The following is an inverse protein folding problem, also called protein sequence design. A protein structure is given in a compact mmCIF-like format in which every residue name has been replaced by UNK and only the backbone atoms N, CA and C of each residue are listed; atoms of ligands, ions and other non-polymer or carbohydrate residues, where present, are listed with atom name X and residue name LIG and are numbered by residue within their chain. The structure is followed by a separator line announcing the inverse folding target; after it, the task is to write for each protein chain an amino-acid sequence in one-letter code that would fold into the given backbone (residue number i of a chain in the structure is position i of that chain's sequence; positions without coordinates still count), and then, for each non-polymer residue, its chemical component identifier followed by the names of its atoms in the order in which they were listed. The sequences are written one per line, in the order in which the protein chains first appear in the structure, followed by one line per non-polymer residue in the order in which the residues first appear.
data_IF_007259553318
#
_entry.id   IF_007259553318
#
_cell.length_a   1.000
_cell.length_b   1.000
_cell.length_c   1.000
_cell.angle_alpha   90.00
_cell.angle_beta   90.00
_cell.angle_gamma   90.00
#
_symmetry.space_group_name_H-M   'P 1'
#
loop_
_entity.id
_entity.type
_entity.pdbx_description
1 polymer ?
#
# COMPACT_ATOMS: atom_id res chain seq x y z
N UNK A 1 -1.11 -15.69 37.54
CA UNK A 1 -0.49 -14.67 36.35
C UNK A 1 -1.46 -14.01 35.64
N UNK A 2 -2.13 -13.87 35.38
CA UNK A 2 -3.21 -13.26 34.57
C UNK A 2 -3.38 -11.69 35.77
N UNK A 3 -3.53 -11.77 37.00
CA UNK A 3 -3.52 -11.04 38.13
C UNK A 3 -2.31 -10.38 37.98
N UNK A 4 -1.29 -10.83 38.27
CA UNK A 4 0.41 -9.97 38.07
C UNK A 4 0.37 -9.14 36.55
N UNK A 5 0.03 -10.13 34.80
CA UNK A 5 -0.12 -9.15 34.21
C UNK A 5 -0.63 -7.76 33.93
N UNK A 6 -1.78 -7.92 34.56
CA UNK A 6 -3.17 -6.90 34.69
C UNK A 6 -2.51 -5.52 35.94
N UNK A 7 -1.47 -6.05 36.79
CA UNK A 7 -0.85 -4.97 37.74
C UNK A 7 0.07 -4.60 36.48
N UNK A 8 1.02 -5.36 36.00
CA UNK A 8 2.25 -4.67 34.98
C UNK A 8 1.28 -3.72 34.04
N UNK A 9 0.47 -3.79 33.40
CA UNK A 9 -0.55 -2.33 32.89
C UNK A 9 -0.55 -1.05 33.60
N UNK A 10 -0.72 -1.21 34.60
CA UNK A 10 -0.52 0.12 35.82
C UNK A 10 0.94 0.69 35.73
N UNK A 11 2.22 0.07 35.27
CA UNK A 11 3.18 0.49 35.35
C UNK A 11 4.00 0.89 34.05
N UNK A 12 2.76 0.58 32.79
CA UNK A 12 3.31 1.74 31.66
C UNK A 12 3.48 3.07 31.46
N UNK A 13 2.69 3.97 32.73
CA UNK A 13 2.72 5.31 32.78
C UNK A 13 3.53 5.33 34.30
N UNK A 14 4.30 4.32 34.92
CA UNK A 14 5.38 4.87 35.95
C UNK A 14 6.29 5.98 35.60
N UNK A 15 6.67 7.52 36.33
CA UNK A 15 7.81 7.73 36.41
C UNK A 15 8.96 7.87 35.93
N UNK A 16 9.15 6.42 36.46
CA UNK A 16 10.46 5.98 36.35
C UNK A 16 10.70 4.99 35.16
N UNK A 17 11.53 5.85 33.46
CA UNK A 17 11.73 4.65 32.68
C UNK A 17 11.91 3.42 32.50
N UNK A 18 13.28 3.25 33.68
CA UNK A 18 13.34 1.59 34.04
C UNK A 18 12.08 0.86 34.54
N UNK A 19 10.94 0.85 35.17
CA UNK A 19 10.01 0.63 35.57
C UNK A 19 9.23 0.03 34.42
N UNK A 20 8.73 1.30 33.69
CA UNK A 20 7.89 1.18 32.10
C UNK A 20 8.14 0.24 31.30
N UNK A 21 10.09 -0.01 30.87
CA UNK A 21 10.44 -0.70 30.68
C UNK A 21 10.40 -2.04 30.84
N UNK A 22 10.58 -2.86 31.66
CA UNK A 22 10.36 -3.68 32.57
C UNK A 22 8.86 -4.57 32.57
N UNK A 23 8.49 -3.29 32.96
CA UNK A 23 6.20 -3.60 32.74
C UNK A 23 5.67 -3.88 31.45
N UNK A 24 6.74 -3.53 30.33
CA UNK A 24 6.13 -3.63 28.88
C UNK A 24 7.09 -4.49 28.33
N UNK A 25 8.50 -5.19 28.98
CA UNK A 25 9.25 -6.34 28.57
C UNK A 25 8.26 -7.19 28.73
N UNK A 26 7.49 -7.35 30.00
CA UNK A 26 6.54 -8.46 30.45
C UNK A 26 5.69 -8.99 29.79
N UNK A 27 4.83 -7.69 29.08
CA UNK A 27 3.82 -7.66 28.56
C UNK A 27 4.07 -7.87 27.92
N UNK A 28 4.60 -7.62 26.32
CA UNK A 28 5.16 -7.78 25.15
C UNK A 28 4.63 -8.86 24.57
N UNK A 29 5.23 -10.31 25.07
CA UNK A 29 4.91 -11.82 25.20
C UNK A 29 3.75 -12.08 24.69
N UNK A 30 2.61 -10.81 25.52
CA UNK A 30 1.09 -11.45 25.44
C UNK A 30 0.67 -10.31 24.57
N UNK A 31 1.14 -9.97 23.80
CA UNK A 31 0.61 -8.81 22.85
C UNK A 31 0.28 -9.56 21.45
N UNK A 32 0.90 -11.30 21.16
CA UNK A 32 0.46 -11.52 19.27
C UNK A 32 -0.86 -12.11 19.54
N UNK A 33 -1.67 -12.65 18.71
CA UNK A 33 -2.67 -12.53 18.35
C UNK A 33 -2.88 -14.39 18.74
N UNK A 34 -2.08 -15.16 19.22
CA UNK A 34 -2.29 -16.64 19.82
C UNK A 34 -1.98 -16.18 21.35
N UNK A 35 -1.16 -15.32 21.90
CA UNK A 35 -1.09 -14.95 23.16
C UNK A 35 -2.50 -15.25 24.09
N UNK A 36 -2.07 -16.28 25.31
CA UNK A 36 -3.04 -16.42 25.98
C UNK A 36 -3.69 -15.55 26.85
N UNK A 37 -3.37 -14.64 27.42
CA UNK A 37 -3.24 -13.22 28.20
C UNK A 37 -3.58 -12.16 27.15
N UNK A 38 -3.68 -12.08 26.08
CA UNK A 38 -3.84 -10.97 25.22
C UNK A 38 -5.29 -10.24 25.08
N UNK A 39 -6.06 -11.05 25.82
CA UNK A 39 -7.47 -10.59 26.42
C UNK A 39 -7.35 -9.31 27.53
N UNK A 40 -6.13 -9.00 28.21
CA UNK A 40 -5.88 -8.15 29.10
C UNK A 40 -6.22 -6.71 28.61
N UNK A 41 -5.38 -6.47 27.39
CA UNK A 41 -5.36 -5.60 26.47
C UNK A 41 -7.17 -4.82 25.82
N UNK A 42 -7.83 -5.93 25.87
CA UNK A 42 -9.24 -5.37 25.29
C UNK A 42 -10.47 -5.24 26.47
N UNK A 43 -9.95 -5.61 27.59
CA UNK A 43 -11.25 -5.81 28.82
C UNK A 43 -11.69 -4.69 29.18
N UNK A 44 -10.87 -3.53 28.54
CA UNK A 44 -11.71 -1.99 29.19
C UNK A 44 -12.75 -1.84 27.93
N UNK A 45 -12.53 -2.52 26.74
CA UNK A 45 -13.68 -1.97 25.74
C UNK A 45 -14.87 -2.68 26.25
N UNK A 46 -15.85 -1.44 26.30
CA UNK A 46 -17.23 -1.59 26.93
C UNK A 46 -18.01 -2.38 25.50
N UNK A 47 -17.89 -3.15 25.08
CA UNK A 47 -19.44 -3.82 23.72
C UNK A 47 -20.28 -3.74 24.62
N UNK A 48 -21.24 -2.72 24.18
CA UNK A 48 -22.74 -2.75 24.70
C UNK A 48 -23.51 -1.41 25.55
N UNK A 49 -23.58 -0.84 24.67
CA UNK A 49 -24.29 0.88 25.39
C UNK A 49 -24.46 2.16 24.28
N UNK A 50 -24.89 2.71 23.98
CA UNK A 50 -25.43 3.90 23.24
C UNK A 50 -24.40 4.68 23.46
N UNK A 51 -23.31 4.44 24.32
CA UNK A 51 -22.00 5.46 24.80
C UNK A 51 -21.10 5.30 24.01
N UNK A 52 -20.02 6.11 23.32
CA UNK A 52 -19.00 5.68 22.67
C UNK A 52 -18.09 4.62 23.62
N UNK A 53 -17.48 3.53 22.95
CA UNK A 53 -16.38 2.69 23.62
C UNK A 53 -15.09 4.02 24.39
N UNK A 54 -14.77 3.75 25.38
CA UNK A 54 -13.67 4.30 26.16
C UNK A 54 -12.27 3.47 25.63
N UNK A 55 -11.34 4.52 25.12
CA UNK A 55 -10.09 4.34 25.00
C UNK A 55 -9.08 3.20 26.01
N UNK A 56 -8.86 1.90 26.18
CA UNK A 56 -8.20 1.54 27.24
C UNK A 56 -7.11 1.96 27.54
N UNK A 57 -7.01 2.12 28.75
CA UNK A 57 -5.85 2.52 29.26
C UNK A 57 -4.74 2.42 29.38
N UNK A 58 -4.34 0.90 28.68
CA UNK A 58 -3.16 0.06 28.45
C UNK A 58 -2.70 1.08 26.43
N UNK A 59 -4.14 0.75 25.57
CA UNK A 59 -3.40 1.01 24.49
C UNK A 59 -2.81 2.63 24.43
N UNK A 60 -3.72 3.86 25.46
CA UNK A 60 -3.53 5.35 25.56
C UNK A 60 -1.78 5.35 25.91
N UNK A 61 -1.91 4.10 27.30
CA UNK A 61 -0.15 3.99 27.06
C UNK A 61 0.92 4.01 26.00
N UNK A 62 0.76 2.98 25.58
CA UNK A 62 0.94 2.31 24.33
C UNK A 62 1.32 3.87 23.29
N UNK A 63 0.45 4.20 22.98
CA UNK A 63 0.50 5.09 22.21
C UNK A 63 1.64 6.49 22.75
N UNK A 64 1.52 6.66 23.96
CA UNK A 64 2.53 7.60 24.78
C UNK A 64 3.83 7.00 24.78
N UNK A 65 4.32 5.70 25.08
CA UNK A 65 5.42 5.18 24.99
C UNK A 65 6.43 5.13 23.61
N UNK A 66 5.00 5.32 22.07
CA UNK A 66 6.01 5.24 21.14
C UNK A 66 7.14 6.58 21.13
N UNK A 67 6.86 7.53 22.04
CA UNK A 67 7.75 8.90 21.98
C UNK A 67 8.77 8.83 23.42
N UNK A 68 9.12 7.48 23.88
CA UNK A 68 9.88 7.33 24.77
C UNK A 68 11.37 6.76 24.63
N UNK A 69 11.97 6.97 25.41
CA UNK A 69 13.15 6.34 25.17
C UNK A 69 13.71 5.00 24.24
N UNK A 70 14.32 4.77 23.15
CA UNK A 70 14.72 3.99 22.44
C UNK A 70 14.28 2.46 22.46
N UNK A 71 14.67 2.50 24.02
CA UNK A 71 14.32 0.49 23.85
C UNK A 71 13.06 0.44 24.90
N UNK A 72 12.15 1.21 24.88
CA UNK A 72 10.47 1.21 25.51
C UNK A 72 9.68 1.68 24.27
N UNK A 73 9.93 2.44 23.32
CA UNK A 73 9.45 2.93 22.17
C UNK A 73 9.24 1.59 21.36
N UNK A 74 10.54 1.03 20.90
CA UNK A 74 10.70 0.20 19.96
C UNK A 74 9.60 -1.26 20.90
N UNK A 75 9.76 -1.75 21.83
CA UNK A 75 8.81 -2.69 22.50
C UNK A 75 7.19 -2.22 22.47
N UNK A 76 7.16 -0.64 22.76
CA UNK A 76 5.90 0.38 22.25
C UNK A 76 5.20 -0.54 20.99
N UNK A 77 5.66 0.00 20.27
CA UNK A 77 5.84 -0.20 18.61
C UNK A 77 5.30 -1.77 18.54
N UNK A 78 5.73 -2.49 18.72
CA UNK A 78 6.33 -3.97 18.27
C UNK A 78 4.45 -4.32 19.35
N UNK A 79 4.59 -4.42 20.42
CA UNK A 79 3.08 -4.00 20.96
C UNK A 79 2.03 -3.38 19.68
N UNK A 80 1.98 -2.56 19.82
CA UNK A 80 1.15 -1.74 18.74
C UNK A 80 0.99 -2.64 17.64
N UNK A 81 2.37 -2.99 16.89
CA UNK A 81 2.31 -3.72 15.42
C UNK A 81 1.20 -5.25 15.26
N UNK A 82 1.81 -5.72 17.16
CA UNK A 82 0.60 -7.21 17.45
C UNK A 82 -0.62 -7.01 17.50
N UNK A 83 -0.80 -6.32 18.29
CA UNK A 83 -2.28 -5.41 18.61
C UNK A 83 -3.35 -4.76 17.37
N UNK A 84 -2.55 -4.54 16.86
CA UNK A 84 -3.37 -3.73 15.57
C UNK A 84 -4.25 -4.74 14.12
N UNK A 85 -3.83 -5.73 14.76
CA UNK A 85 -4.52 -6.95 14.15
C UNK A 85 -5.96 -6.88 14.29
N UNK A 86 -6.27 -5.93 15.43
CA UNK A 86 -8.11 -6.32 16.47
C UNK A 86 -8.31 -5.25 15.98
N UNK A 87 -9.82 -5.50 15.45
CA UNK A 87 -10.39 -4.35 14.30
C UNK A 87 -11.09 -4.01 15.98
N UNK A 88 -11.39 -4.51 16.98
CA UNK A 88 -11.93 -4.03 18.85
C UNK A 88 -10.60 -2.39 18.75
N UNK A 89 -9.55 -2.59 18.74
CA UNK A 89 -8.36 -1.61 18.95
C UNK A 89 -8.36 -0.58 17.85
N UNK A 90 -8.25 -1.06 16.73
CA UNK A 90 -8.18 -0.20 15.51
C UNK A 90 -8.89 1.46 15.56
N UNK A 91 -10.13 1.10 16.10
CA UNK A 91 -10.34 2.90 16.11
C UNK A 91 -9.74 3.76 16.90
N UNK A 92 -9.55 2.97 18.28
CA UNK A 92 -8.58 4.16 18.64
C UNK A 92 -7.34 4.64 18.41
N UNK A 93 -6.68 3.40 17.87
CA UNK A 93 -5.30 3.83 16.82
C UNK A 93 -5.59 5.00 15.65
N UNK A 94 -6.63 4.99 15.35
CA UNK A 94 -6.95 6.06 14.12
C UNK A 94 -7.55 7.40 14.17
N UNK A 95 -7.25 7.43 15.96
CA UNK A 95 -7.28 8.93 16.17
C UNK A 95 -6.78 10.09 15.21
N UNK A 96 -7.28 11.13 14.69
CA UNK A 96 -6.41 11.99 14.27
C UNK A 96 -4.95 12.33 14.98
N UNK A 97 -4.74 12.54 15.86
CA UNK A 97 -3.87 12.82 16.77
C UNK A 97 -2.73 12.19 16.87
N UNK A 98 -2.74 10.50 16.84
CA UNK A 98 -1.67 9.50 16.75
C UNK A 98 -1.59 9.30 15.13
N UNK A 99 -2.31 9.24 14.54
CA UNK A 99 -2.16 9.33 13.02
C UNK A 99 -1.53 10.71 12.16
N UNK A 100 -1.35 11.56 13.50
CA UNK A 100 -0.88 12.52 12.62
C UNK A 100 0.84 12.04 13.60
N UNK A 101 0.72 11.67 14.41
CA UNK A 101 2.39 11.20 14.80
C UNK A 101 3.08 10.37 14.43
N UNK A 102 2.12 9.31 13.51
CA UNK A 102 2.65 8.30 12.76
C UNK A 102 3.43 8.70 11.75
N UNK A 103 2.60 9.30 10.67
CA UNK A 103 2.62 10.22 9.83
C UNK A 103 3.78 10.78 9.99
N UNK A 104 4.22 12.27 10.47
CA UNK A 104 5.11 12.87 11.46
C UNK A 104 6.41 11.88 11.56
N UNK A 105 6.10 11.13 12.58
CA UNK A 105 7.24 9.83 12.94
C UNK A 105 8.26 9.37 11.20
N UNK A 106 6.91 8.62 10.94
CA UNK A 106 7.45 8.18 8.92
C UNK A 106 8.32 8.60 8.30
N UNK A 107 7.88 10.26 8.24
CA UNK A 107 7.73 11.23 7.14
C UNK A 107 9.66 12.00 7.82
N UNK A 108 9.73 11.52 9.11
CA UNK A 108 11.30 12.14 9.39
C UNK A 108 12.37 11.39 9.62
N UNK A 109 13.34 11.83 8.35
CA UNK A 109 14.24 10.68 7.81
C UNK A 109 15.10 10.40 9.05
N UNK A 110 15.43 10.64 9.81
CA UNK A 110 16.17 10.31 11.24
C UNK A 110 15.21 9.87 12.36
N UNK A 111 14.05 9.46 12.04
CA UNK A 111 13.40 8.31 13.10
C UNK A 111 13.93 6.88 12.96
N UNK A 112 13.89 6.41 14.32
CA UNK A 112 14.92 5.28 14.24
C UNK A 112 13.69 4.16 13.59
N UNK A 113 12.66 4.35 14.39
CA UNK A 113 11.70 2.89 14.70
C UNK A 113 10.64 2.99 13.28
N UNK A 114 10.95 3.87 12.57
CA UNK A 114 10.05 4.41 11.18
C UNK A 114 9.19 3.50 10.72
N UNK A 115 9.99 1.86 10.22
CA UNK A 115 9.83 0.76 9.57
C UNK A 115 8.24 0.13 10.68
N UNK A 116 8.82 -0.12 12.16
CA UNK A 116 7.46 -0.42 13.33
C UNK A 116 6.51 0.74 12.79
N UNK A 117 6.93 1.71 12.74
CA UNK A 117 5.41 2.67 12.43
C UNK A 117 4.73 2.49 11.34
N UNK A 118 5.76 2.45 10.04
CA UNK A 118 5.05 1.95 8.57
C UNK A 118 4.06 0.71 9.17
N UNK A 119 4.25 -0.25 9.79
CA UNK A 119 3.58 -1.64 10.03
C UNK A 119 2.37 -1.60 10.69
N UNK A 120 2.52 -0.59 12.20
CA UNK A 120 1.39 0.13 12.73
C UNK A 120 0.58 0.34 11.58
N UNK A 121 0.76 1.80 10.76
CA UNK A 121 -0.35 2.32 9.82
C UNK A 121 -0.65 1.42 8.97
N UNK A 122 0.24 0.34 8.19
CA UNK A 122 -0.52 -0.41 7.43
C UNK A 122 -1.72 -1.12 8.11
N UNK A 123 -1.45 -1.93 9.62
CA UNK A 123 -2.62 -2.99 10.01
C UNK A 123 -3.65 -1.90 9.95
N UNK A 124 -3.60 -0.58 10.40
CA UNK A 124 -4.76 0.06 10.73
C UNK A 124 -5.20 0.29 9.32
N UNK A 125 -5.07 0.53 8.18
CA UNK A 125 -5.48 1.22 7.11
C UNK A 125 -6.02 -0.09 6.37
N UNK A 126 -6.50 -1.30 6.94
CA UNK A 126 -7.36 -1.97 6.64
C UNK A 126 -8.87 -1.76 6.93
N UNK A 127 -8.48 -0.94 8.41
CA UNK A 127 -10.32 -0.15 8.73
C UNK A 127 -10.68 0.93 7.28
N UNK A 128 -12.30 1.41 7.06
CA UNK A 128 -12.28 2.42 6.07
C UNK A 128 -12.13 3.92 6.62
N UNK A 129 -12.67 3.69 8.04
CA UNK A 129 -12.67 4.61 8.88
C UNK A 129 -11.00 5.46 9.35
N UNK A 130 -10.25 4.80 9.38
CA UNK A 130 -8.60 4.92 9.84
C UNK A 130 -8.21 5.39 8.19
N UNK A 131 -9.19 4.72 7.28
CA UNK A 131 -8.56 5.59 5.50
C UNK A 131 -8.77 7.06 5.31
N UNK A 132 -10.49 7.33 5.85
CA UNK A 132 -10.98 8.37 5.70
C UNK A 132 -10.18 9.35 6.17
N UNK A 133 -9.79 9.24 8.06
CA UNK A 133 -9.21 9.98 8.25
C UNK A 133 -7.72 10.68 8.00
N UNK A 134 -6.71 9.15 7.54
CA UNK A 134 -5.69 9.39 6.55
C UNK A 134 -5.68 10.41 5.40
N UNK A 135 -6.98 10.22 4.89
CA UNK A 135 -7.01 10.70 3.27
C UNK A 135 -7.17 12.35 3.60
N UNK A 136 -7.77 12.32 4.87
CA UNK A 136 -8.50 14.08 5.08
C UNK A 136 -6.93 14.72 5.95
N UNK A 137 -6.02 13.90 6.39
CA UNK A 137 -5.47 14.66 6.90
C UNK A 137 -3.73 15.41 6.39
N UNK A 138 -3.65 16.47 7.31
CA UNK A 138 -2.46 17.81 6.45
C UNK A 138 -1.29 17.62 7.54
N UNK A 139 -0.24 17.33 7.49
CA UNK A 139 1.02 17.41 8.27
C UNK A 139 1.55 19.08 8.24
N UNK A 140 1.74 19.58 9.32
CA UNK A 140 2.35 20.68 9.40
C UNK A 140 4.09 20.66 9.48
N UNK A 141 4.56 20.85 8.32
CA UNK A 141 5.60 21.30 8.18
C UNK A 141 6.39 22.55 8.75
N UNK A 142 7.40 22.49 9.31
CA UNK A 142 8.37 23.85 10.03
C UNK A 142 9.44 23.68 9.08
N UNK A 143 10.02 24.62 8.13
CA UNK A 143 11.47 24.67 7.24
C UNK A 143 11.52 23.19 6.64
N UNK A 144 10.30 22.72 6.50
CA UNK A 144 10.43 20.67 5.40
C UNK A 144 10.06 19.97 6.48
N UNK A 145 10.65 20.39 7.70
CA UNK A 145 10.37 19.19 8.74
C UNK A 145 9.36 18.62 9.97
N UNK A 146 8.42 17.88 10.12
CA UNK A 146 7.16 17.50 10.44
C UNK A 146 7.32 18.07 12.44
N UNK A 147 6.23 19.01 12.56
CA UNK A 147 6.70 19.20 13.62
C UNK A 147 5.99 18.56 14.93
N UNK A 148 4.89 17.20 14.34
CA UNK A 148 4.55 16.36 15.44
C UNK A 148 5.56 14.66 15.26
N UNK A 149 6.15 15.12 14.77
CA UNK A 149 7.23 14.10 14.83
C UNK A 149 8.21 13.94 16.48
N UNK A 150 8.19 14.89 17.39
CA UNK A 150 8.73 15.13 18.72
C UNK A 150 8.90 13.50 19.61
N UNK A 151 9.95 13.08 19.41
CA UNK A 151 10.28 11.46 19.69
C UNK A 151 11.71 11.71 20.30
N UNK A 152 11.81 11.17 21.70
CA UNK A 152 13.43 11.13 22.17
C UNK A 152 14.01 10.08 20.56
N UNK A 153 13.35 9.10 20.00
CA UNK A 153 13.83 8.52 18.77
C UNK A 153 13.48 9.18 17.25
N UNK A 154 13.18 10.44 17.44
CA UNK A 154 12.95 11.14 16.23
C UNK A 154 13.68 12.35 16.79
N UNK A 155 14.95 12.84 15.51
CA UNK A 155 15.84 13.91 15.63
C UNK A 155 14.44 15.43 15.17
N UNK A 156 14.72 16.41 16.36
CA UNK A 156 14.48 17.53 15.59
C UNK A 156 14.93 18.48 15.04
N UNK A 157 14.28 18.63 14.19
CA UNK A 157 15.06 20.50 13.11
C UNK A 157 15.35 21.45 14.23
N UNK A 158 16.65 21.80 13.65
CA UNK A 158 17.10 23.12 14.12
C UNK A 158 16.48 23.98 13.72
N UNK A 159 15.89 25.01 15.21
CA UNK A 159 15.13 26.15 14.71
C UNK A 159 16.58 27.09 13.84
N UNK A 160 16.24 27.40 12.38
CA UNK A 160 17.07 28.54 11.89
C UNK A 160 15.75 29.85 11.66
N UNK A 161 16.11 30.70 12.16
CA UNK A 161 15.50 31.58 12.70
C UNK A 161 14.31 32.75 11.91
N UNK A 162 14.08 31.73 10.55
CA UNK A 162 13.02 32.31 9.83
C UNK A 162 12.00 30.73 9.76
N UNK A 163 10.76 31.28 10.37
CA UNK A 163 9.76 30.26 10.42
C UNK A 163 8.41 30.19 9.33
N UNK A 164 8.73 29.27 8.23
CA UNK A 164 8.40 29.27 6.87
C UNK A 164 7.55 27.62 7.34
N UNK A 165 5.98 27.88 7.94
CA UNK A 165 5.56 26.84 8.47
C UNK A 165 4.05 26.24 7.08
N UNK A 166 4.25 25.36 6.54
CA UNK A 166 3.45 25.17 5.28
C UNK A 166 2.45 23.93 5.97
N UNK A 167 1.39 23.73 5.35
CA UNK A 167 0.49 22.27 5.20
C UNK A 167 0.24 21.47 4.10
N UNK A 168 0.95 20.37 3.95
CA UNK A 168 0.98 19.04 3.48
C UNK A 168 -0.17 17.85 3.71
N UNK A 169 -0.89 17.67 2.07
CA UNK A 169 -1.09 15.87 2.46
C UNK A 169 -0.43 15.51 3.24
N UNK A 170 -0.95 14.56 3.88
CA UNK A 170 -0.25 13.24 4.62
C UNK A 170 -0.28 12.17 3.51
N UNK A 171 -0.85 11.94 2.42
CA UNK A 171 -0.38 10.78 1.82
C UNK A 171 0.60 11.61 0.72
N UNK A 172 0.40 12.50 -0.18
CA UNK A 172 2.02 13.17 -0.66
C UNK A 172 3.35 12.78 0.21
N UNK A 173 3.03 13.20 1.13
CA UNK A 173 4.35 12.70 1.68
C UNK A 173 4.51 11.40 2.19
N UNK A 174 4.13 10.79 2.33
CA UNK A 174 4.00 9.73 2.70
C UNK A 174 4.64 8.55 1.42
N UNK A 175 4.13 8.95 0.33
CA UNK A 175 4.65 8.74 -1.24
C UNK A 175 6.16 9.20 -1.50
N UNK A 176 6.45 10.51 -1.10
CA UNK A 176 8.06 11.24 -1.10
C UNK A 176 8.72 10.06 -0.10
N UNK A 177 8.41 9.95 0.92
CA UNK A 177 9.65 9.27 1.79
C UNK A 177 9.62 7.97 1.29
N UNK A 178 8.36 6.90 0.82
CA UNK A 178 8.56 5.73 0.12
C UNK A 178 9.23 5.93 -0.40
N UNK A 179 9.72 6.85 -1.43
CA UNK A 179 10.25 6.76 -3.01
C UNK A 179 11.99 7.23 -1.94
N UNK A 180 12.00 8.40 -1.02
CA UNK A 180 13.46 8.31 -0.90
C UNK A 180 13.67 7.40 0.10
N UNK A 181 13.20 6.37 0.43
CA UNK A 181 13.73 5.40 1.26
C UNK A 181 13.96 4.01 0.36
N UNK A 182 13.85 4.21 -0.96
CA UNK A 182 14.40 3.04 -1.91
C UNK A 182 16.03 3.27 -1.93
N UNK A 183 16.41 1.75 -1.74
CA UNK A 183 17.96 2.15 -2.10
C UNK A 183 18.88 2.58 -3.52
N UNK A 184 19.27 2.81 -3.40
CA UNK A 184 19.83 3.37 -4.75
C UNK A 184 21.12 2.35 -5.35
N UNK A 185 20.63 1.64 -6.52
CA UNK A 185 21.59 0.87 -6.94
C UNK A 185 22.78 0.96 -6.78
N UNK A 186 23.72 0.12 -5.86
CA UNK A 186 25.25 0.51 -5.76
C UNK A 186 25.68 1.41 -4.83
N UNK A 187 24.74 2.10 -3.89
CA UNK A 187 24.71 2.70 -3.11
C UNK A 187 25.64 1.82 -1.47
N UNK A 188 26.05 2.44 -0.71
CA UNK A 188 26.31 2.10 0.72
C UNK A 188 25.13 2.44 1.41
N UNK A 189 24.71 1.32 2.83
CA UNK A 189 23.96 1.46 3.87
C UNK A 189 24.17 3.07 4.27
N UNK A 190 25.19 3.50 4.28
CA UNK A 190 25.75 4.77 4.92
C UNK A 190 25.37 6.12 4.07
N UNK A 191 25.09 5.85 2.56
CA UNK A 191 24.67 6.84 1.75
C UNK A 191 22.69 7.34 1.88
N UNK A 192 22.39 5.90 2.57
CA UNK A 192 21.18 6.44 2.89
C UNK A 192 20.87 7.47 3.19
N UNK A 193 19.51 8.49 3.15
CA UNK A 193 18.71 9.59 3.25
C UNK A 193 18.44 9.31 4.63
N UNK A 194 17.57 8.26 4.40
CA UNK A 194 16.49 7.38 5.83
C UNK A 194 17.15 6.79 6.16
N UNK A 195 16.73 6.46 7.98
CA UNK A 195 17.41 5.25 8.51
C UNK A 195 16.35 4.00 8.27
N UNK A 196 15.11 4.12 8.34
CA UNK A 196 14.25 2.90 7.88
C UNK A 196 13.88 2.93 5.96
N UNK A 197 13.76 1.53 5.80
CA UNK A 197 12.90 1.26 4.90
C UNK A 197 11.53 1.49 4.27
N UNK A 198 10.80 2.05 5.08
CA UNK A 198 9.37 1.98 4.69
C UNK A 198 8.41 1.16 3.65
N UNK A 199 8.98 -0.34 3.40
CA UNK A 199 8.92 -1.29 2.22
C UNK A 199 7.23 -1.01 2.85
N UNK A 200 6.66 -1.11 3.81
CA UNK A 200 4.92 -1.56 4.27
C UNK A 200 4.29 -0.15 4.23
N UNK A 201 4.80 0.76 3.40
CA UNK A 201 3.45 2.29 3.11
C UNK A 201 3.75 1.46 1.67
N UNK A 202 3.88 0.93 0.77
CA UNK A 202 3.40 0.20 -0.23
C UNK A 202 1.98 -0.60 0.21
N UNK A 203 2.14 -1.10 1.45
CA UNK A 203 0.43 -1.95 1.81
C UNK A 203 -0.34 -1.19 1.89
N UNK A 204 0.61 0.45 2.74
CA UNK A 204 -0.49 0.84 3.29
C UNK A 204 -1.54 2.14 1.72
N UNK A 205 -0.59 2.15 0.55
CA UNK A 205 -0.82 2.74 -0.56
C UNK A 205 -2.52 1.42 -1.50
N UNK A 206 -1.69 0.55 -1.42
CA UNK A 206 -2.80 -0.78 -1.31
C UNK A 206 -4.47 -0.89 -1.26
N UNK A 207 -3.92 -0.16 0.65
CA UNK A 207 -5.56 -0.45 1.31
C UNK A 207 -5.72 1.15 0.78
N UNK A 208 -5.27 2.16 1.00
CA UNK A 208 -6.03 3.20 0.75
C UNK A 208 -6.75 3.70 -0.68
N UNK A 209 -6.16 2.71 -1.34
CA UNK A 209 -6.85 3.08 -3.10
C UNK A 209 -7.79 1.92 -3.45
N UNK A 210 -8.58 1.10 -2.63
CA UNK A 210 -9.42 -0.03 -1.99
C UNK A 210 -10.53 1.26 -2.46
N UNK A 211 -10.38 2.21 -1.82
CA UNK A 211 -11.74 3.41 -1.47
C UNK A 211 -11.49 4.38 -2.86
N UNK A 212 -12.59 4.78 -3.68
CA UNK A 212 -12.44 6.00 -4.64
C UNK A 212 -11.35 7.18 -4.59
N UNK A 213 -11.79 7.46 -3.20
CA UNK A 213 -10.82 8.99 -2.88
C UNK A 213 -9.26 8.68 -2.46
N UNK A 214 -8.79 7.24 -2.16
CA UNK A 214 -8.07 6.97 -2.15
C UNK A 214 -7.07 7.24 -3.90
N UNK A 215 -7.68 6.69 -4.46
CA UNK A 215 -7.25 6.55 -5.76
C UNK A 215 -7.49 7.71 -6.70
N UNK A 216 -8.57 8.56 -6.07
CA UNK A 216 -8.10 10.01 -6.61
C UNK A 216 -6.83 10.94 -6.09
N UNK A 217 -6.58 10.33 -4.31
CA UNK A 217 -5.38 11.17 -3.63
C UNK A 217 -4.32 10.69 -4.57
N UNK A 218 -3.64 9.96 -5.14
CA UNK A 218 -2.81 9.05 -5.80
C UNK A 218 -2.48 9.79 -7.61
N UNK A 219 -3.80 9.79 -8.25
CA UNK A 219 -3.88 10.56 -8.75
C UNK A 219 -4.47 12.04 -9.00
N UNK A 220 -3.84 12.71 -8.15
CA UNK A 220 -3.63 14.02 -7.90
C UNK A 220 -2.24 14.35 -8.32
N UNK A 221 -1.91 15.50 -8.94
CA UNK A 221 -0.71 16.28 -9.21
C UNK A 221 0.04 16.46 -8.04
N UNK A 222 0.96 16.46 -8.03
CA UNK A 222 2.41 16.59 -6.63
C UNK A 222 2.19 18.01 -6.60
N UNK A 223 2.42 18.81 -5.29
CA UNK A 223 2.69 19.78 -5.19
C UNK A 223 3.71 20.47 -5.74
N UNK A 224 3.37 21.58 -6.63
CA UNK A 224 4.71 22.37 -7.03
C UNK A 224 4.82 21.64 -8.49
N UNK A 225 4.48 20.33 -8.73
CA UNK A 225 4.98 19.46 -10.02
C UNK A 225 4.06 18.92 -11.39
N UNK A 226 4.47 18.93 -12.41
CA UNK A 226 3.01 18.66 -13.72
C UNK A 226 2.70 16.81 -13.02
N UNK A 227 3.31 15.92 -11.76
CA UNK A 227 3.55 14.67 -12.16
C UNK A 227 2.20 14.35 -11.52
N UNK A 228 2.06 13.38 -11.32
CA UNK A 228 0.68 12.73 -10.95
C UNK A 228 1.75 12.13 -9.64
N UNK A 229 1.23 11.49 -8.30
CA UNK A 229 1.76 10.94 -6.85
C UNK A 229 1.86 9.46 -7.56
N UNK A 230 1.35 9.35 -8.62
CA UNK A 230 0.73 7.96 -8.95
C UNK A 230 2.06 7.37 -9.77
N UNK A 231 2.68 8.33 -10.33
CA UNK A 231 3.60 8.29 -11.35
C UNK A 231 5.24 8.07 -10.77
N UNK A 232 5.53 8.22 -9.00
CA UNK A 232 6.40 8.10 -8.91
C UNK A 232 6.49 6.55 -8.27
N UNK A 233 5.50 5.98 -7.73
CA UNK A 233 5.60 4.27 -7.78
C UNK A 233 5.58 3.28 -8.56
N UNK A 234 6.07 3.84 -9.98
CA UNK A 234 5.77 2.87 -11.34
C UNK A 234 7.38 2.12 -11.33
N UNK A 235 8.08 2.79 -10.81
CA UNK A 235 9.71 1.98 -10.83
C UNK A 235 9.76 1.30 -9.83
N UNK A 236 8.70 1.22 -8.79
CA UNK A 236 8.81 -0.21 -8.18
C UNK A 236 8.23 -1.22 -8.39
N UNK A 237 8.07 -1.84 -9.87
CA UNK A 237 7.05 -2.61 -10.57
C UNK A 237 7.83 -3.86 -10.13
N UNK A 238 9.21 -3.68 -10.58
CA UNK A 238 10.69 -4.57 -10.16
C UNK A 238 11.48 -4.82 -8.92
N UNK A 239 11.28 -4.04 -7.91
CA UNK A 239 11.94 -3.90 -7.18
C UNK A 239 12.28 -5.14 -6.44
N UNK A 240 13.15 -5.30 -5.72
CA UNK A 240 13.68 -6.43 -5.05
C UNK A 240 12.69 -6.94 -3.47
N UNK A 241 12.73 -5.92 -3.21
CA UNK A 241 11.54 -6.36 -2.26
C UNK A 241 10.76 -6.62 -2.59
N UNK A 242 9.52 -7.37 -1.67
CA UNK A 242 8.61 -8.29 -2.55
C UNK A 242 7.25 -7.83 -2.08
N UNK A 243 7.74 -6.87 -0.58
CA UNK A 243 6.11 -6.11 -0.05
C UNK A 243 6.14 -4.92 -0.52
N UNK A 244 7.06 -3.97 -1.66
CA UNK A 244 7.24 -3.02 -2.35
C UNK A 244 6.56 -3.24 -3.73
N UNK A 245 7.38 -4.39 -4.30
CA UNK A 245 6.42 -4.31 -5.70
C UNK A 245 5.38 -5.16 -5.49
N UNK A 246 5.11 -5.62 -4.93
CA UNK A 246 3.06 -6.43 -5.10
C UNK A 246 2.12 -5.30 -4.20
N UNK A 247 2.94 -4.64 -3.35
CA UNK A 247 1.97 -3.45 -2.67
C UNK A 247 1.84 -2.31 -4.19
N UNK A 248 2.44 -1.96 -4.53
CA UNK A 248 2.53 -0.97 -5.69
C UNK A 248 1.37 -1.55 -6.99
N UNK A 249 1.93 -3.18 -7.15
CA UNK A 249 1.06 -3.42 -8.11
C UNK A 249 -0.24 -3.44 -8.05
N UNK A 250 -0.80 -3.92 -6.57
CA UNK A 250 -1.71 -3.84 -6.28
C UNK A 250 -2.71 -2.50 -6.14
N UNK A 251 -1.77 -1.05 -5.75
CA UNK A 251 -1.67 0.20 -5.91
C UNK A 251 -2.53 0.66 -7.15
N UNK A 252 -1.65 -0.11 -8.48
CA UNK A 252 -1.95 0.53 -9.56
C UNK A 252 -3.08 -0.15 -10.38
N UNK A 253 -3.39 -1.44 -9.70
CA UNK A 253 -4.68 -2.33 -9.88
C UNK A 253 -5.97 -1.54 -9.92
N UNK A 254 -5.88 -0.88 -8.20
CA UNK A 254 -6.85 -0.02 -7.60
C UNK A 254 -6.96 0.61 -8.15
N UNK A 255 -5.79 1.70 -8.52
CA UNK A 255 -6.28 2.72 -9.59
C UNK A 255 -6.67 3.13 -10.55
N UNK A 256 -6.47 1.77 -11.86
CA UNK A 256 -7.01 1.64 -12.70
C UNK A 256 -8.59 1.55 -12.92
N UNK A 257 -9.17 1.33 -11.35
CA UNK A 257 -11.01 1.29 -11.42
C UNK A 257 -11.71 2.44 -11.44
N UNK A 258 -10.60 3.82 -11.95
CA UNK A 258 -10.76 4.79 -11.78
C UNK A 258 -10.63 5.34 -13.42
N UNK A 259 -11.91 4.68 -14.65
CA UNK A 259 -11.60 5.08 -15.83
C UNK A 259 -11.42 6.10 -16.55
N UNK A 260 -11.54 7.75 -16.27
CA UNK A 260 -11.15 8.22 -16.52
C UNK A 260 -9.83 8.85 -16.52
N UNK A 261 -9.02 7.76 -15.18
CA UNK A 261 -7.50 8.38 -15.65
C UNK A 261 -6.94 7.67 -16.53
N UNK A 262 -7.53 6.44 -17.43
CA UNK A 262 -6.84 5.56 -18.28
C UNK A 262 -5.71 6.09 -19.15
N UNK A 263 -6.46 7.17 -19.73
CA UNK A 263 -5.71 8.22 -20.72
C UNK A 263 -4.38 8.65 -20.00
N UNK A 264 -4.79 9.07 -18.85
CA UNK A 264 -3.28 9.79 -18.23
C UNK A 264 -2.39 8.99 -17.71
N UNK A 265 -3.09 7.79 -17.40
CA UNK A 265 -2.19 6.62 -16.94
C UNK A 265 -1.32 5.49 -17.89
N UNK A 266 -1.93 5.73 -19.04
CA UNK A 266 -0.85 5.12 -20.03
C UNK A 266 -0.17 5.87 -21.61
N UNK A 267 -0.42 7.48 -21.04
CA UNK A 267 0.07 8.55 -22.20
C UNK A 267 1.48 8.47 -21.88
N UNK A 268 2.42 8.76 -22.98
CA UNK A 268 3.71 9.24 -22.35
C UNK A 268 4.02 10.35 -21.90
N UNK A 269 5.21 10.36 -21.04
CA UNK A 269 5.21 11.62 -20.37
C UNK A 269 5.64 13.16 -20.64
N UNK A 270 5.53 13.27 -21.85
CA UNK A 270 5.72 14.17 -23.08
C UNK A 270 4.43 14.96 -22.85
N UNK A 271 3.10 13.97 -22.94
CA UNK A 271 1.69 14.59 -23.33
C UNK A 271 1.15 14.96 -22.08
N UNK A 272 0.37 16.13 -22.26
CA UNK A 272 -0.47 16.88 -21.20
C UNK A 272 -1.51 16.27 -20.96
N UNK A 273 -2.04 15.88 -19.73
CA UNK A 273 -3.53 14.69 -19.42
C UNK A 273 -4.13 15.46 -18.56
N UNK A 274 -5.28 15.39 -18.24
CA UNK A 274 -6.27 15.63 -17.16
C UNK A 274 -7.08 14.69 -16.42
N UNK A 275 -6.97 14.43 -15.09
CA UNK A 275 -7.67 13.67 -14.95
C UNK A 275 -9.30 13.72 -13.60
N UNK A 276 -10.07 13.79 -14.11
CA UNK A 276 -11.61 14.55 -13.40
C UNK A 276 -11.27 13.78 -12.37
N UNK A 277 -12.16 14.63 -10.92
CA UNK A 277 -12.93 15.92 -10.94
C UNK A 277 -11.57 17.01 -11.44
N UNK A 278 -10.38 16.89 -11.36
CA UNK A 278 -9.00 17.77 -11.64
C UNK A 278 -9.43 18.14 -12.88
N UNK A 279 -9.42 19.53 -13.14
CA UNK A 279 -9.09 20.33 -14.83
C UNK A 279 -7.41 20.50 -14.35
N UNK A 280 -7.36 20.27 -13.57
CA UNK A 280 -5.30 20.18 -13.52
C UNK A 280 -4.40 19.43 -14.56
N UNK A 281 -3.90 20.11 -15.76
CA UNK A 281 -3.14 19.16 -16.85
C UNK A 281 -2.04 18.50 -16.08
N UNK A 282 -1.62 17.45 -15.90
CA UNK A 282 -0.18 16.53 -15.76
C UNK A 282 0.43 16.05 -16.94
N UNK A 283 1.73 15.22 -16.67
CA UNK A 283 2.30 14.61 -17.43
C UNK A 283 1.62 13.14 -17.49
N UNK A 284 1.39 12.93 -18.96
CA UNK A 284 1.22 11.03 -18.62
C UNK A 284 2.34 10.49 -17.78
N UNK A 285 1.68 9.37 -17.43
CA UNK A 285 2.46 8.74 -16.34
C UNK A 285 3.34 7.43 -17.12
N UNK A 286 3.03 7.40 -18.31
CA UNK A 286 3.59 6.12 -19.52
C UNK A 286 3.58 4.66 -18.53
N UNK A 287 2.79 4.26 -17.97
CA UNK A 287 2.07 3.42 -17.17
C UNK A 287 2.63 1.19 -18.01
N UNK A 288 2.45 1.76 -18.95
CA UNK A 288 2.38 0.90 -19.78
C UNK A 288 3.70 -0.20 -19.61
N UNK A 289 5.32 0.48 -20.13
CA UNK A 289 6.20 -0.32 -19.50
C UNK A 289 6.20 -0.75 -18.73
N UNK A 290 5.99 -0.27 -17.58
CA UNK A 290 5.69 -0.46 -15.58
C UNK A 290 4.66 -1.97 -15.52
N UNK A 291 3.88 -2.32 -16.70
CA UNK A 291 3.41 -3.20 -16.47
C UNK A 291 3.90 -4.58 -17.01
N UNK A 292 4.65 -4.45 -18.26
CA UNK A 292 4.83 -5.35 -19.21
C UNK A 292 6.37 -6.02 -18.49
N UNK A 293 7.40 -4.93 -17.87
CA UNK A 293 8.72 -5.39 -17.33
C UNK A 293 8.28 -7.03 -16.52
N UNK A 294 7.63 -6.52 -15.65
CA UNK A 294 7.35 -7.81 -14.97
C UNK A 294 6.74 -9.02 -15.11
N UNK A 295 5.85 -8.81 -16.64
CA UNK A 295 5.36 -9.60 -17.63
C UNK A 295 6.03 -10.35 -18.58
N UNK A 296 7.10 -9.76 -18.90
CA UNK A 296 8.14 -10.03 -20.09
C UNK A 296 9.12 -10.96 -19.51
N UNK A 297 9.63 -12.15 -20.04
CA UNK A 297 10.65 -12.93 -19.87
C UNK A 297 11.63 -12.71 -20.78
N UNK A 298 12.54 -13.71 -21.00
CA UNK A 298 13.58 -13.62 -22.13
C UNK A 298 13.23 -14.20 -23.49
N UNK A 299 11.83 -14.13 -23.60
CA UNK A 299 11.30 -14.31 -25.08
C UNK A 299 12.13 -13.19 -26.02
N UNK A 300 12.24 -14.37 -26.97
CA UNK A 300 12.74 -13.17 -28.38
C UNK A 300 11.08 -13.21 -29.34
N UNK A 301 11.11 -11.85 -29.88
CA UNK A 301 10.10 -11.44 -30.84
C UNK A 301 10.70 -11.07 -32.58
N UNK A 302 9.34 -11.20 -32.93
CA UNK A 302 10.27 -11.02 -34.41
C UNK A 302 10.01 -9.02 -34.68
N UNK A 303 10.52 -8.70 -35.79
CA UNK A 303 11.07 -7.70 -36.18
C UNK A 303 9.63 -6.79 -36.24
N UNK A 304 8.39 -7.14 -37.00
CA UNK A 304 7.28 -6.82 -36.84
C UNK A 304 6.75 -6.46 -35.20
N UNK A 305 7.10 -7.67 -34.52
CA UNK A 305 6.28 -7.11 -33.45
C UNK A 305 6.85 -6.84 -32.00
N UNK A 306 8.36 -6.37 -32.45
CA UNK A 306 9.33 -5.64 -31.88
C UNK A 306 9.20 -3.82 -32.14
N UNK A 307 8.91 -3.61 -33.25
CA UNK A 307 8.34 -2.30 -33.66
C UNK A 307 7.13 -2.06 -33.35
N UNK A 308 6.41 -2.71 -32.58
CA UNK A 308 4.97 -2.34 -31.70
C UNK A 308 5.16 -2.17 -29.74
N UNK A 309 6.39 -2.87 -29.78
CA UNK A 309 6.82 -2.91 -28.11
C UNK A 309 7.36 -1.62 -27.29
N UNK A 310 6.59 -0.99 -26.40
CA UNK A 310 7.59 0.10 -25.83
C UNK A 310 8.96 -0.42 -25.94
N UNK A 311 10.05 1.02 -25.79
CA UNK A 311 11.18 0.89 -25.47
C UNK A 311 11.42 -0.12 -25.25
N UNK A 312 11.61 0.01 -23.53
CA UNK A 312 11.97 -0.70 -22.45
C UNK A 312 11.56 -2.25 -22.45
N UNK A 313 11.12 -2.50 -23.16
CA UNK A 313 10.80 -4.36 -24.10
C UNK A 313 11.76 -4.48 -24.88
N UNK A 314 12.22 -4.12 -25.91
CA UNK A 314 12.34 -4.06 -27.09
C UNK A 314 14.02 -4.89 -27.06
N UNK A 315 14.65 -4.35 -25.89
CA UNK A 315 16.05 -4.98 -26.09
C UNK A 315 16.35 -5.60 -24.63
N UNK A 316 15.33 -6.30 -24.22
CA UNK A 316 15.58 -7.16 -23.04
C UNK A 316 16.75 -7.84 -22.69
N UNK A 317 17.48 -8.34 -21.82
CA UNK A 317 18.62 -9.47 -22.20
C UNK A 317 18.14 -10.92 -21.76
N UNK A 318 18.27 -12.05 -22.56
CA UNK A 318 18.59 -13.23 -22.30
C UNK A 318 18.36 -13.58 -20.82
N UNK A 319 18.92 -12.60 -20.18
CA UNK A 319 18.87 -13.36 -18.51
C UNK A 319 17.39 -12.49 -17.82
N UNK A 320 16.76 -11.91 -18.36
CA UNK A 320 15.44 -11.32 -18.02
C UNK A 320 14.56 -12.52 -17.46
N UNK A 321 14.32 -12.41 -15.85
CA UNK A 321 13.18 -13.26 -16.16
C UNK A 321 11.87 -12.49 -15.17
N UNK A 322 11.16 -13.57 -15.71
CA UNK A 322 9.17 -12.63 -14.97
C UNK A 322 9.37 -12.88 -14.02
N UNK A 323 8.57 -11.89 -13.16
CA UNK A 323 7.94 -11.89 -11.44
C UNK A 323 7.78 -13.27 -11.09
N UNK A 324 8.56 -13.81 -10.37
CA UNK A 324 8.31 -15.19 -10.00
C UNK A 324 6.87 -15.40 -9.18
N UNK A 325 6.44 -14.30 -8.55
CA UNK A 325 5.19 -14.08 -7.59
C UNK A 325 4.07 -14.33 -8.52
N UNK A 326 2.91 -15.25 -8.37
CA UNK A 326 2.00 -15.65 -9.37
C UNK A 326 1.14 -14.39 -8.81
N UNK A 327 1.12 -14.07 -7.59
CA UNK A 327 -0.27 -13.20 -7.48
C UNK A 327 -0.34 -11.60 -8.13
N UNK A 328 1.35 -11.55 -7.90
CA UNK A 328 1.93 -9.80 -8.69
C UNK A 328 1.44 -10.21 -10.10
N UNK A 329 2.03 -11.32 -10.60
CA UNK A 329 1.43 -11.35 -12.25
C UNK A 329 0.12 -11.71 -12.32
N UNK A 330 -0.62 -12.07 -12.20
CA UNK A 330 -1.93 -12.00 -11.78
C UNK A 330 -2.83 -10.52 -11.74
N UNK A 331 -2.07 -9.93 -10.90
CA UNK A 331 -2.30 -8.38 -10.59
C UNK A 331 -1.76 -7.45 -11.44
N UNK A 332 -1.23 -7.46 -12.60
CA UNK A 332 -0.74 -7.14 -13.18
C UNK A 332 -1.44 -7.31 -14.69
N UNK A 333 -2.03 -8.42 -15.08
CA UNK A 333 -3.01 -8.94 -15.97
C UNK A 333 -4.45 -8.32 -15.60
N UNK A 334 -4.86 -8.23 -14.50
CA UNK A 334 -5.49 -7.37 -13.79
C UNK A 334 -5.95 -5.98 -14.06
N UNK A 335 -4.59 -5.52 -13.68
CA UNK A 335 -4.46 -3.92 -14.32
C UNK A 335 -5.03 -3.86 -15.95
N UNK A 336 -4.15 -4.29 -17.13
CA UNK A 336 -4.38 -4.71 -17.97
C UNK A 336 -5.72 -5.02 -18.29
N UNK A 337 -6.46 -5.49 -17.68
CA UNK A 337 -8.06 -5.73 -17.81
C UNK A 337 -8.44 -4.88 -17.75
N UNK A 338 -8.58 -4.22 -16.33
CA UNK A 338 -9.23 -2.89 -16.34
C UNK A 338 -8.83 -1.78 -17.34
N UNK A 339 -7.80 -2.06 -17.56
CA UNK A 339 -7.41 -0.86 -18.71
C UNK A 339 -7.89 -0.98 -20.22
N UNK A 340 -9.19 -2.02 -20.14
CA UNK A 340 -9.22 -2.42 -21.45
C UNK A 340 -10.90 -2.14 -21.33
N UNK A 341 -10.97 -1.81 -20.56
CA UNK A 341 -12.80 -1.10 -19.86
C UNK A 341 -13.02 -0.65 -20.87
N UNK A 342 -12.37 0.63 -20.90
CA UNK A 342 -12.28 1.94 -21.66
C UNK A 342 -11.86 1.73 -23.23
N UNK A 343 -12.47 1.86 -24.09
CA UNK A 343 -12.25 1.61 -25.60
C UNK A 343 -10.82 2.57 -26.24
N UNK A 344 -10.65 3.66 -25.54
CA UNK A 344 -9.66 4.31 -25.91
C UNK A 344 -8.20 3.84 -25.29
N UNK A 345 -8.52 3.27 -24.12
CA UNK A 345 -7.25 2.57 -23.75
C UNK A 345 -7.27 1.20 -24.21
N UNK A 346 -8.17 0.43 -24.68
CA UNK A 346 -7.68 -1.15 -24.97
C UNK A 346 -6.84 -0.71 -26.54
N UNK A 347 -7.78 0.45 -27.51
CA UNK A 347 -6.95 0.79 -28.61
C UNK A 347 -5.46 1.08 -28.70
N UNK A 348 -5.20 1.55 -27.16
CA UNK A 348 -4.05 1.69 -27.06
C UNK A 348 -2.71 0.75 -26.95
N UNK A 349 -3.39 -0.10 -25.83
CA UNK A 349 -2.95 -1.28 -25.16
C UNK A 349 -2.67 -2.14 -26.70
N UNK A 350 -4.00 -2.34 -27.56
CA UNK A 350 -3.58 -3.56 -28.94
C UNK A 350 -2.41 -2.54 -29.83
N UNK A 351 -1.83 -0.97 -29.96
CA UNK A 351 -1.04 -0.60 -31.06
C UNK A 351 0.46 -0.99 -30.26
N UNK A 352 0.47 -0.76 -28.69
CA UNK A 352 1.81 -0.88 -28.25
C UNK A 352 2.20 -2.25 -27.27
N UNK A 353 1.66 -3.46 -27.97
CA UNK A 353 2.92 -4.78 -27.72
C UNK A 353 1.95 -5.30 -26.69
N UNK A 354 0.62 -5.00 -25.95
CA UNK A 354 0.44 -5.80 -24.62
C UNK A 354 -0.03 -7.17 -25.74
N UNK A 355 -0.96 -7.51 -26.62
CA UNK A 355 -0.80 -9.06 -27.05
C UNK A 355 0.39 -9.87 -27.06
N UNK A 356 1.12 -9.27 -27.70
CA UNK A 356 2.69 -9.89 -28.24
C UNK A 356 3.32 -10.46 -26.59
N UNK A 357 3.32 -9.54 -25.93
CA UNK A 357 3.81 -9.69 -24.35
C UNK A 357 3.13 -10.95 -24.07
N UNK A 358 1.60 -10.92 -23.79
CA UNK A 358 0.96 -11.55 -23.23
C UNK A 358 0.61 -13.12 -23.90
N UNK A 359 0.60 -12.85 -24.86
CA UNK A 359 0.95 -14.18 -25.62
C UNK A 359 2.04 -14.97 -25.33
N UNK A 360 3.55 -14.77 -25.56
CA UNK A 360 4.57 -14.79 -24.75
C UNK A 360 4.58 -15.38 -23.73
N UNK A 361 4.08 -14.87 -22.79
CA UNK A 361 3.84 -15.44 -21.61
C UNK A 361 2.67 -16.15 -21.19
N UNK A 362 1.83 -15.90 -22.00
CA UNK A 362 0.70 -17.73 -21.94
C UNK A 362 1.57 -19.31 -22.43
N UNK A 363 2.44 -19.07 -23.19
CA UNK A 363 3.24 -19.75 -23.91
C UNK A 363 3.88 -20.91 -22.71
N UNK A 364 4.04 -20.05 -21.19
CA UNK A 364 5.11 -20.52 -20.58
C UNK A 364 4.30 -20.77 -18.78
N UNK A 365 3.40 -19.86 -18.70
CA UNK A 365 2.62 -19.75 -17.91
C UNK A 365 1.87 -21.29 -17.13
N UNK A 366 2.00 -21.28 -16.01
CA UNK A 366 1.63 -22.90 -15.28
C UNK A 366 0.53 -22.29 -14.49
N UNK A 367 0.04 -21.27 -13.59
CA UNK A 367 -0.80 -21.05 -12.41
C UNK A 367 -2.73 -20.99 -14.00
N UNK A 368 -3.31 -21.72 -13.55
CA UNK A 368 -4.94 -21.46 -14.65
C UNK A 368 -5.44 -20.57 -14.03
N UNK A 369 -5.54 -19.77 -13.01
CA UNK A 369 -6.17 -18.48 -13.02
C UNK A 369 -5.22 -17.16 -13.70
N UNK A 370 -3.91 -16.98 -13.75
CA UNK A 370 -3.54 -16.21 -14.58
C UNK A 370 -3.39 -16.62 -15.97
N UNK A 371 -3.99 -17.94 -16.72
CA UNK A 371 -4.20 -18.25 -18.03
C UNK A 371 -5.22 -17.81 -18.18
N UNK A 372 -6.04 -18.07 -17.34
CA UNK A 372 -7.71 -17.66 -17.75
C UNK A 372 -7.63 -16.03 -17.68
N UNK A 373 -7.19 -15.07 -16.85
CA UNK A 373 -6.90 -14.35 -17.05
C UNK A 373 -6.45 -13.59 -18.83
N UNK A 374 -5.13 -14.10 -18.58
CA UNK A 374 -4.90 -13.91 -20.01
C UNK A 374 -5.71 -13.90 -21.41
N UNK A 375 -6.29 -15.40 -21.30
CA UNK A 375 -7.49 -15.36 -22.13
C UNK A 375 -8.46 -14.56 -22.52
N UNK A 376 -9.09 -14.17 -21.20
CA UNK A 376 -9.79 -12.93 -21.44
C UNK A 376 -9.15 -11.35 -21.36
N UNK A 377 -7.82 -11.18 -21.16
CA UNK A 377 -7.22 -10.29 -22.09
C UNK A 377 -6.99 -10.35 -23.05
N UNK A 378 -6.51 -11.03 -24.00
CA UNK A 378 -6.76 -11.41 -25.39
C UNK A 378 -7.58 -11.32 -26.12
N UNK A 379 -8.90 -11.70 -25.21
CA UNK A 379 -9.96 -11.83 -25.93
C UNK A 379 -10.82 -10.37 -26.12
N UNK A 380 -10.56 -9.37 -25.10
CA UNK A 380 -10.53 -7.67 -25.52
C UNK A 380 -9.94 -7.35 -26.08
N UNK A 381 -8.46 -7.73 -26.21
CA UNK A 381 -7.63 -7.25 -27.46
C UNK A 381 -8.05 -7.38 -29.40
N UNK A 382 -8.27 -8.60 -29.25
CA UNK A 382 -8.76 -8.95 -30.34
C UNK A 382 -10.21 -8.81 -30.78
N UNK A 383 -11.27 -7.96 -29.64
CA UNK A 383 -12.67 -7.99 -30.42
C UNK A 383 -12.69 -6.86 -31.41
N UNK A 384 -13.30 -7.12 -32.17
CA UNK A 384 -14.01 -5.80 -33.08
C UNK A 384 -14.86 -4.84 -32.72
N UNK A 385 -14.14 -3.77 -33.10
CA UNK A 385 -14.89 -2.45 -32.61
C UNK A 385 -15.34 -1.72 -33.62
N UNK A 386 -16.91 -1.68 -33.49
CA UNK A 386 -18.19 -1.00 -34.33
C UNK A 386 -18.53 0.38 -33.14
N UNK A 387 -18.67 1.41 -34.67
CA UNK A 387 -19.35 2.78 -34.39
C UNK A 387 -20.31 2.67 -32.79
N UNK A 388 -20.93 1.65 -32.63
CA UNK A 388 -21.68 1.34 -31.50
C UNK A 388 -21.00 1.34 -29.98
N UNK A 389 -19.56 0.90 -30.13
CA UNK A 389 -18.55 0.77 -28.84
C UNK A 389 -18.02 1.64 -28.71
N UNK A 390 -17.94 2.91 -29.64
CA UNK A 390 -17.25 4.32 -29.04
C UNK A 390 -17.70 4.79 -27.19
N UNK A 391 -18.34 4.97 -26.76
CA UNK A 391 -18.34 4.76 -25.61
C UNK A 391 -18.52 3.92 -24.86
N UNK A 392 -18.73 2.53 -24.98
CA UNK A 392 -18.94 1.71 -23.96
C UNK A 392 -17.78 1.48 -22.86
N UNK A 393 -18.17 1.35 -21.71
CA UNK A 393 -17.32 0.86 -20.91
C UNK A 393 -17.45 -0.26 -20.35
N UNK A 394 -16.90 -1.54 -20.85
CA UNK A 394 -17.33 -2.92 -19.97
C UNK A 394 -17.26 -3.21 -18.49
N UNK A 395 -18.30 -3.77 -18.35
CA UNK A 395 -18.56 -3.58 -16.72
C UNK A 395 -17.54 -4.42 -16.01
N UNK A 396 -16.88 -4.05 -15.16
CA UNK A 396 -16.21 -4.11 -14.07
C UNK A 396 -16.42 -5.81 -13.70
N UNK A 397 -17.40 -6.09 -13.26
CA UNK A 397 -18.30 -7.18 -13.10
C UNK A 397 -17.94 -8.24 -14.31
N UNK A 398 -17.89 -8.27 -15.15
CA UNK A 398 -17.56 -9.39 -16.44
C UNK A 398 -15.88 -10.13 -16.02
N UNK A 399 -15.07 -8.84 -15.49
CA UNK A 399 -13.14 -9.02 -15.59
C UNK A 399 -13.38 -9.46 -14.18
N UNK A 400 -14.15 -9.62 -12.62
CA UNK A 400 -13.79 -10.22 -11.71
C UNK A 400 -14.18 -11.59 -11.74
N UNK A 401 -13.68 -12.26 -11.55
CA UNK A 401 -13.83 -14.13 -10.90
C UNK A 401 -13.78 -14.38 -9.65
N UNK A 402 -13.94 -12.97 -8.77
CA UNK A 402 -14.03 -13.55 -7.29
C UNK A 402 -15.12 -14.08 -6.59
N UNK A 403 -16.10 -13.98 -7.58
CA UNK A 403 -17.45 -14.28 -6.97
C UNK A 403 -17.80 -16.39 -7.30
N UNK A 404 -16.80 -16.72 -7.83
CA UNK A 404 -16.90 -17.96 -8.67
C UNK A 404 -16.06 -18.93 -7.29
N UNK A 405 -15.24 -18.56 -6.75
CA UNK A 405 -14.25 -19.28 -5.91
C UNK A 405 -15.18 -19.25 -4.15
N UNK A 406 -16.38 -18.62 -4.06
CA UNK A 406 -16.44 -18.47 -2.74
C UNK A 406 -18.04 -19.47 -2.70
N UNK A 407 -18.40 -20.08 -3.80
CA UNK A 407 -19.21 -20.88 -3.42
C UNK A 407 -18.98 -22.41 -3.70
N UNK A 408 -17.71 -23.04 -4.37
CA UNK A 408 -17.17 -23.97 -4.13
C UNK A 408 -16.63 -24.58 -2.90
N UNK A 409 -16.41 -23.78 -1.71
CA UNK A 409 -15.91 -24.09 0.04
C UNK A 409 -17.20 -24.21 0.95
N UNK A 410 -18.67 -24.45 -0.06
CA UNK A 410 -19.91 -24.77 1.03
C UNK A 410 -20.25 -26.03 0.93
N UNK A 411 -19.40 -27.09 0.10
CA UNK A 411 -20.16 -28.48 -0.28
C UNK A 411 -19.54 -30.09 0.06
N UNK A 412 -18.72 -29.59 1.11
CA UNK A 412 -18.06 -30.27 1.90
C UNK A 412 -17.77 -30.37 3.00
N UNK A 413 -19.31 -30.53 3.95
CA UNK A 413 -19.49 -30.81 5.41
C UNK A 413 -20.90 -30.88 4.92
N UNK A 414 -21.04 -32.44 4.96
CA UNK A 414 -22.02 -33.18 5.50
C UNK A 414 -21.53 -34.89 5.40
N UNK A 415 -21.81 -35.43 6.12
CA UNK A 415 -21.32 -37.14 6.63
C UNK A 415 -20.20 -37.15 7.59
N UNK A 416 -20.32 -36.75 8.90
CA UNK A 416 -19.68 -38.21 9.80
C UNK A 416 -20.45 -38.06 10.92
N UNK A 417 -21.68 -39.03 11.11
CA UNK A 417 -22.50 -39.40 12.07
C UNK A 417 -21.12 -40.33 13.25
N UNK A 418 -21.55 -39.80 14.23
CA UNK A 418 -20.71 -40.08 15.17
C UNK A 418 -21.81 -41.11 15.95
N UNK A 419 -21.64 -42.31 15.80
CA UNK A 419 -22.14 -43.89 16.50
C UNK A 419 -21.22 -43.85 17.96
N UNK A 420 -22.35 -43.36 18.80
CA UNK A 420 -21.82 -43.61 19.98
C UNK A 420 -22.06 -45.41 20.33
N UNK A 421 -20.77 -45.65 21.19
CA UNK A 421 -20.46 -46.76 21.56
C UNK A 421 -20.07 -46.53 22.96
#
# INVERSE_FOLDING_TARGET
MESQLKELLGFLHDRNPQVRNIALENLLPQTPKEAPYRRIFLEQISSGGLAPAKEPESIRDLKLLCRDQAAIAHNAFRALVNLSDSALIVPFLGEPKFLEFLVAYIINPGSLLADLATMVLSNMTVNPNVIQTLLSLKIQLENGHPIASRSSTAPVAPSTGSTQIREESAILLLVDAFVDAATVPGGSKEERKRKGDLHFLASVFANITVAPAGRLALLTLHPGSSEFALAKLLSFTEHPDIIRRGGVASTLKNCAFHAPAHMAMLKPDDEMVTVPPSNEAGKGMNLLSFLLLPLAGPEEFDLEDMDKLPASIQFLPDTKKREPDRFIRLTHIETLLLLCTTRPAREFLRVNGVYEVVQKMHETEQDTSVMEHIERLVNLLKRDEGPDTAFEEVPVEDIDTRKDSSDAVKDSNDDDEIVEI
#
